data_IF_787658844569
#
_entry.id   IF_787658844569
#
_cell.length_a   1.000
_cell.length_b   1.000
_cell.length_c   1.000
_cell.angle_alpha   90.00
_cell.angle_beta   90.00
_cell.angle_gamma   90.00
#
_symmetry.space_group_name_H-M   'P 1'
#
loop_
_entity.id
_entity.type
_entity.pdbx_description
1 polymer ?
#
# COMPACT_ATOMS: atom_id res chain seq x y z
N UNK A 1 -18.00 -2.89 30.31
CA UNK A 1 -17.18 -1.72 30.53
C UNK A 1 -16.91 -1.00 28.76
N UNK A 2 -17.19 -0.54 27.89
CA UNK A 2 -16.73 0.02 27.14
C UNK A 2 -15.45 1.07 27.33
N UNK A 3 -14.74 1.00 25.89
CA UNK A 3 -13.17 1.64 26.18
C UNK A 3 -13.71 3.41 25.46
N UNK A 4 -13.25 4.09 26.37
CA UNK A 4 -13.51 5.75 25.49
C UNK A 4 -12.92 5.62 23.85
N UNK A 5 -13.29 6.93 23.24
CA UNK A 5 -12.78 6.64 21.89
C UNK A 5 -11.45 7.35 21.78
N UNK A 6 -11.08 7.91 22.85
CA UNK A 6 -9.22 8.59 23.10
C UNK A 6 -8.51 7.17 23.81
N UNK A 7 -9.17 6.30 24.13
CA UNK A 7 -8.25 4.94 25.10
C UNK A 7 -6.98 4.60 23.15
N UNK A 8 -6.15 4.48 24.25
CA UNK A 8 -4.52 4.60 23.33
C UNK A 8 -4.88 3.02 22.26
N UNK A 9 -5.65 1.78 22.91
CA UNK A 9 -5.80 0.69 22.39
C UNK A 9 -6.51 0.45 20.91
N UNK A 10 -7.88 1.47 21.39
CA UNK A 10 -8.81 1.54 20.08
C UNK A 10 -7.82 2.50 19.22
N UNK A 11 -7.23 3.36 19.37
CA UNK A 11 -6.37 4.16 18.73
C UNK A 11 -5.71 3.49 17.97
N UNK A 12 -4.39 2.17 18.25
CA UNK A 12 -3.78 1.63 17.41
C UNK A 12 -4.70 0.42 16.56
N UNK A 13 -5.68 0.04 17.21
CA UNK A 13 -6.11 -0.79 16.22
C UNK A 13 -6.99 0.40 15.10
N UNK A 14 -7.92 0.99 14.98
CA UNK A 14 -8.03 2.21 13.99
C UNK A 14 -6.85 2.71 13.12
N UNK A 15 -5.32 2.96 13.62
CA UNK A 15 -4.42 2.90 13.06
C UNK A 15 -4.12 1.72 11.73
N UNK A 16 -4.39 0.59 12.60
CA UNK A 16 -3.97 -0.74 11.66
C UNK A 16 -5.38 -0.88 10.31
N UNK A 17 -6.49 -0.23 10.58
CA UNK A 17 -7.48 -0.58 10.07
C UNK A 17 -7.19 0.34 8.96
N UNK A 18 -6.46 1.91 9.22
CA UNK A 18 -6.74 3.01 8.03
C UNK A 18 -5.56 1.92 7.41
N UNK A 19 -4.13 1.89 7.74
CA UNK A 19 -3.47 0.98 6.84
C UNK A 19 -3.78 0.44 5.79
N UNK A 20 -4.57 -0.78 5.82
CA UNK A 20 -5.10 -1.31 5.48
C UNK A 20 -6.32 -1.13 4.20
N UNK A 21 -6.97 0.13 4.53
CA UNK A 21 -7.73 0.32 3.93
C UNK A 21 -7.13 1.58 2.87
N UNK A 22 -5.93 2.31 3.05
CA UNK A 22 -5.18 2.42 2.19
C UNK A 22 -4.34 1.49 1.53
N UNK A 23 -4.34 0.53 1.70
CA UNK A 23 -3.96 -0.72 0.64
C UNK A 23 -4.60 -1.29 -0.16
N UNK A 24 -5.29 -1.60 0.58
CA UNK A 24 -6.61 -2.42 -0.45
C UNK A 24 -7.54 -1.30 -1.20
N UNK A 25 -7.42 -0.55 -1.10
CA UNK A 25 -8.93 0.86 -1.28
C UNK A 25 -7.80 1.68 -2.48
N UNK A 26 -7.29 2.70 -1.47
CA UNK A 26 -6.82 3.93 -1.77
C UNK A 26 -5.77 3.98 -2.71
N UNK A 27 -4.42 2.75 -3.03
CA UNK A 27 -3.59 2.60 -3.55
C UNK A 27 -3.84 2.48 -4.62
N UNK A 28 -5.21 1.63 -4.93
CA UNK A 28 -5.25 0.94 -6.42
C UNK A 28 -6.66 1.60 -6.83
N UNK A 29 -6.88 2.45 -6.31
CA UNK A 29 -7.79 4.00 -6.78
C UNK A 29 -7.17 5.03 -7.38
N UNK A 30 -6.02 5.50 -6.93
CA UNK A 30 -5.04 6.42 -7.32
C UNK A 30 -4.51 5.95 -8.46
N UNK A 31 -4.15 4.66 -8.79
CA UNK A 31 -3.37 4.02 -9.56
C UNK A 31 -4.45 4.15 -10.65
N UNK A 32 -5.18 3.65 -10.60
CA UNK A 32 -6.05 3.56 -11.88
C UNK A 32 -6.00 5.09 -12.07
N UNK A 33 -6.93 5.91 -11.41
CA UNK A 33 -6.82 7.08 -11.73
C UNK A 33 -5.91 7.74 -12.38
N UNK A 34 -4.25 8.01 -12.10
CA UNK A 34 -2.95 8.18 -12.69
C UNK A 34 -3.08 7.60 -14.11
N UNK A 35 -3.62 6.16 -14.20
CA UNK A 35 -3.97 5.43 -15.25
C UNK A 35 -4.89 6.21 -16.74
N UNK A 36 -5.53 7.00 -15.85
CA UNK A 36 -7.08 7.64 -16.24
C UNK A 36 -6.17 9.07 -17.27
N UNK A 37 -5.47 9.36 -16.56
CA UNK A 37 -4.83 10.87 -16.76
C UNK A 37 -4.08 10.97 -18.01
N UNK A 38 -3.24 9.91 -17.35
CA UNK A 38 -2.07 9.33 -18.76
C UNK A 38 -2.59 8.99 -19.76
N UNK A 39 -3.85 8.15 -20.06
CA UNK A 39 -4.85 7.95 -20.97
C UNK A 39 -5.23 9.06 -21.90
N UNK A 40 -5.88 9.81 -21.30
CA UNK A 40 -6.27 11.49 -21.84
C UNK A 40 -5.26 12.19 -22.12
N UNK A 41 -3.81 11.97 -21.15
CA UNK A 41 -3.08 13.00 -21.76
C UNK A 41 -2.23 12.71 -23.55
N UNK A 42 -2.70 10.71 -23.72
CA UNK A 42 -2.18 10.82 -25.17
C UNK A 42 -3.33 10.46 -25.73
N UNK A 43 -4.54 11.23 -25.69
CA UNK A 43 -5.65 11.33 -26.93
C UNK A 43 -6.12 9.61 -26.99
N UNK A 44 -6.04 8.49 -25.72
CA UNK A 44 -6.42 7.97 -26.04
C UNK A 44 -7.85 7.43 -25.47
N UNK A 45 -8.64 6.69 -25.88
CA UNK A 45 -10.16 6.37 -25.11
C UNK A 45 -10.21 6.13 -23.32
N UNK A 46 -10.10 7.31 -22.49
CA UNK A 46 -10.59 7.13 -21.36
C UNK A 46 -11.40 5.85 -20.80
N UNK A 47 -13.05 5.99 -21.85
CA UNK A 47 -13.57 5.23 -21.40
C UNK A 47 -13.95 4.14 -21.71
N UNK A 48 -12.75 3.18 -22.75
CA UNK A 48 -12.55 1.90 -22.67
C UNK A 48 -12.59 1.42 -21.94
N UNK A 49 -12.53 1.43 -20.30
CA UNK A 49 -12.74 0.78 -19.17
C UNK A 49 -14.17 0.22 -18.83
N UNK A 50 -15.31 1.45 -19.11
CA UNK A 50 -16.53 1.21 -18.90
C UNK A 50 -17.68 0.45 -19.75
N UNK A 51 -16.60 0.34 -20.95
CA UNK A 51 -17.20 -0.43 -22.23
C UNK A 51 -17.42 -1.78 -21.53
N UNK A 52 -18.62 -2.36 -21.56
CA UNK A 52 -19.11 -3.60 -21.32
C UNK A 52 -18.82 -4.62 -22.63
N UNK A 53 -18.51 -5.92 -22.84
CA UNK A 53 -18.89 -7.10 -22.92
C UNK A 53 -20.38 -7.23 -23.75
N UNK A 54 -20.43 -7.85 -24.93
CA UNK A 54 -21.67 -7.84 -25.33
C UNK A 54 -21.62 -9.27 -24.32
N UNK A 55 -23.24 -9.01 -24.50
CA UNK A 55 -24.17 -10.57 -23.26
C UNK A 55 -24.18 -11.38 -24.42
N UNK A 56 -23.65 -12.43 -23.90
CA UNK A 56 -23.45 -13.73 -25.02
C UNK A 56 -25.00 -14.46 -24.80
N UNK A 57 -25.60 -14.76 -23.97
CA UNK A 57 -26.85 -14.88 -23.61
C UNK A 57 -27.72 -14.26 -24.79
N UNK A 58 -28.06 -13.09 -24.91
CA UNK A 58 -28.37 -12.32 -26.09
C UNK A 58 -28.07 -12.44 -27.57
N UNK A 59 -26.41 -12.55 -27.44
CA UNK A 59 -25.76 -12.27 -28.63
C UNK A 59 -25.12 -13.81 -28.85
N UNK A 60 -25.16 -15.02 -28.82
CA UNK A 60 -24.61 -16.32 -28.86
C UNK A 60 -23.70 -16.42 -30.10
N UNK A 61 -24.03 -15.52 -31.44
CA UNK A 61 -23.30 -15.69 -32.88
C UNK A 61 -22.07 -14.88 -32.50
N UNK A 62 -21.72 -13.83 -31.32
CA UNK A 62 -20.62 -12.87 -31.29
C UNK A 62 -19.56 -13.31 -30.43
N UNK A 63 -18.38 -13.51 -30.62
CA UNK A 63 -17.10 -14.40 -30.79
C UNK A 63 -16.67 -13.36 -29.83
N UNK A 64 -16.71 -11.82 -29.46
CA UNK A 64 -16.43 -11.20 -28.05
C UNK A 64 -17.67 -10.87 -26.87
N UNK A 65 -18.49 -12.03 -27.23
CA UNK A 65 -19.74 -11.13 -26.26
C UNK A 65 -19.39 -12.83 -25.21
N UNK A 66 -19.71 -12.25 -23.82
CA UNK A 66 -18.98 -12.70 -22.59
C UNK A 66 -19.98 -13.44 -22.11
N UNK A 67 -20.31 -14.87 -21.23
CA UNK A 67 -21.39 -15.24 -20.35
C UNK A 67 -21.45 -13.80 -18.87
N UNK A 68 -22.18 -13.56 -18.43
CA UNK A 68 -22.33 -12.58 -17.24
C UNK A 68 -22.00 -13.71 -15.95
N UNK A 69 -20.76 -13.52 -15.65
CA UNK A 69 -20.74 -14.18 -14.14
C UNK A 69 -20.86 -12.98 -13.00
N UNK A 70 -21.51 -13.25 -12.08
CA UNK A 70 -21.50 -12.45 -10.78
C UNK A 70 -20.36 -12.73 -9.76
N UNK A 71 -19.07 -12.00 -9.96
CA UNK A 71 -17.76 -12.45 -9.23
C UNK A 71 -18.48 -11.39 -7.43
N UNK A 72 -18.08 -12.76 -6.84
CA UNK A 72 -18.34 -12.33 -4.80
C UNK A 72 -17.35 -11.56 -4.96
N UNK A 73 -17.82 -10.52 -4.53
CA UNK A 73 -16.35 -9.25 -4.06
C UNK A 73 -16.66 -9.70 -2.56
N UNK A 74 -15.49 -9.72 -2.02
CA UNK A 74 -14.99 -10.32 -0.35
C UNK A 74 -15.02 -8.50 0.06
N UNK A 75 -16.00 -8.68 0.99
CA UNK A 75 -15.85 -7.56 1.57
C UNK A 75 -14.49 -6.93 2.33
N UNK A 76 -14.10 -5.94 2.96
CA UNK A 76 -12.91 -5.86 3.65
C UNK A 76 -13.75 -5.88 5.11
N UNK A 77 -12.98 -7.18 5.86
CA UNK A 77 -13.18 -7.28 7.00
C UNK A 77 -11.78 -6.64 8.28
N UNK A 78 -12.88 -5.71 8.86
CA UNK A 78 -12.29 -5.04 9.78
C UNK A 78 -12.01 -5.57 11.22
N UNK A 79 -12.62 -6.85 11.61
CA UNK A 79 -12.57 -7.53 12.99
C UNK A 79 -11.28 -7.41 13.14
N UNK A 80 -10.64 -6.88 14.58
CA UNK A 80 -9.00 -7.33 14.21
C UNK A 80 -8.13 -8.42 14.19
N UNK A 81 -8.63 -9.67 14.30
CA UNK A 81 -8.50 -10.76 13.78
C UNK A 81 -8.08 -11.00 12.48
N UNK A 82 -8.67 -10.30 11.53
CA UNK A 82 -7.99 -10.78 10.37
C UNK A 82 -7.60 -9.36 9.54
N UNK A 83 -7.25 -8.76 10.36
CA UNK A 83 -6.40 -7.49 9.41
C UNK A 83 -4.65 -8.17 10.27
N UNK A 84 -3.77 -7.79 9.19
CA UNK A 84 -2.47 -8.97 9.50
C UNK A 84 -1.51 -7.81 10.00
N UNK A 85 -1.81 -6.71 10.97
CA UNK A 85 -0.49 -6.15 11.25
C UNK A 85 -1.52 -5.57 12.85
N UNK A 86 -2.80 -6.27 13.33
CA UNK A 86 -3.13 -6.78 14.27
C UNK A 86 -2.82 -6.81 15.32
N UNK A 87 -2.30 -8.26 15.41
CA UNK A 87 -0.79 -8.47 16.74
C UNK A 87 -0.40 -7.69 17.15
N UNK A 88 0.37 -6.88 16.67
CA UNK A 88 1.49 -5.74 17.24
C UNK A 88 0.46 -4.80 17.83
N UNK A 89 -0.66 -4.24 17.50
CA UNK A 89 -1.93 -3.63 18.28
C UNK A 89 -2.02 -3.85 19.64
N UNK A 90 -2.40 -5.21 20.05
CA UNK A 90 -2.29 -5.55 21.22
C UNK A 90 -1.35 -5.53 22.46
N UNK A 91 -2.44 -5.15 23.59
CA UNK A 91 -1.99 -4.78 25.02
C UNK A 91 -0.55 -5.74 25.26
N UNK A 92 0.59 -5.16 26.03
CA UNK A 92 1.95 -5.77 26.43
C UNK A 92 2.88 -6.01 25.39
N UNK A 93 2.71 -5.85 23.57
CA UNK A 93 3.08 -6.24 22.67
C UNK A 93 4.20 -4.81 22.86
N UNK A 94 5.49 -5.51 22.31
CA UNK A 94 6.09 -4.61 22.38
C UNK A 94 6.21 -3.32 21.15
N UNK A 95 6.86 -2.15 21.53
CA UNK A 95 6.64 -1.51 20.52
C UNK A 95 7.61 -0.30 19.59
N UNK A 96 8.73 -0.18 20.32
CA UNK A 96 9.91 -0.29 19.77
C UNK A 96 10.72 -1.42 18.99
N UNK A 97 10.84 -1.03 17.73
CA UNK A 97 11.46 -2.12 16.50
C UNK A 97 12.85 -1.36 16.19
N UNK A 98 13.48 -1.98 15.95
CA UNK A 98 14.87 -1.79 15.19
C UNK A 98 14.89 -1.44 13.94
N UNK A 99 15.53 -1.00 13.16
CA UNK A 99 15.43 -0.67 11.76
C UNK A 99 15.32 -1.97 11.04
N UNK A 100 16.27 -2.40 11.31
CA UNK A 100 16.15 -3.91 10.41
C UNK A 100 14.82 -4.64 10.60
N UNK A 101 13.92 -4.82 12.05
CA UNK A 101 13.66 -5.21 12.30
C UNK A 101 11.80 -4.68 11.84
N UNK A 102 11.95 -3.78 11.65
CA UNK A 102 10.82 -2.28 10.82
C UNK A 102 10.49 -3.06 9.52
N UNK A 103 11.71 -2.83 8.70
CA UNK A 103 11.48 -3.72 7.09
C UNK A 103 11.74 -4.81 7.10
N UNK A 104 11.97 -5.71 8.18
CA UNK A 104 11.26 -7.45 8.08
C UNK A 104 9.85 -7.22 8.24
N UNK A 105 9.14 -6.56 9.10
CA UNK A 105 7.56 -6.83 9.49
C UNK A 105 7.16 -6.14 8.15
N UNK A 106 7.89 -4.82 7.79
CA UNK A 106 7.41 -4.03 6.15
C UNK A 106 7.27 -5.69 4.68
N UNK A 107 8.44 -6.11 4.80
CA UNK A 107 8.54 -6.88 4.14
C UNK A 107 7.51 -8.81 3.87
N UNK A 108 7.30 -8.32 4.99
CA UNK A 108 6.18 -10.01 5.63
C UNK A 108 4.73 -9.52 5.40
N UNK A 109 4.54 -8.54 6.20
CA UNK A 109 2.82 -8.38 5.89
C UNK A 109 2.09 -7.40 5.10
N UNK A 110 3.04 -6.22 4.80
CA UNK A 110 2.72 -5.29 3.77
C UNK A 110 2.40 -4.03 4.57
N UNK A 111 2.47 -2.50 4.55
CA UNK A 111 2.27 -1.42 5.14
C UNK A 111 3.21 -1.40 6.02
N UNK A 112 2.85 -0.12 6.67
CA UNK A 112 3.38 0.68 7.42
C UNK A 112 2.94 1.35 9.47
N UNK A 113 2.76 0.18 9.93
CA UNK A 113 2.71 0.39 11.69
C UNK A 113 2.99 1.64 12.17
N UNK A 114 2.55 2.83 11.68
CA UNK A 114 2.81 4.29 12.18
C UNK A 114 4.20 4.52 10.98
N UNK A 115 4.36 4.27 10.06
CA UNK A 115 5.65 5.39 9.33
C UNK A 115 4.37 6.38 8.34
N UNK A 116 3.53 7.40 8.90
CA UNK A 116 3.02 8.35 8.74
C UNK A 116 3.86 9.47 9.67
N UNK A 117 4.56 9.88 8.76
CA UNK A 117 6.01 11.19 9.12
C UNK A 117 6.83 10.56 9.94
N UNK A 118 7.74 9.77 8.72
CA UNK A 118 9.27 10.65 9.13
C UNK A 118 9.84 10.63 7.95
N UNK A 119 9.75 12.40 7.51
CA UNK A 119 10.85 12.92 6.59
C UNK A 119 12.42 12.80 7.61
N UNK A 120 12.43 12.13 8.58
CA UNK A 120 14.06 11.88 9.52
C UNK A 120 14.32 10.81 9.21
N UNK A 121 13.12 9.78 8.67
CA UNK A 121 13.70 8.52 7.96
C UNK A 121 14.41 8.30 6.63
N UNK A 122 13.56 8.85 5.45
CA UNK A 122 13.80 9.50 4.33
C UNK A 122 15.71 10.43 4.12
N UNK A 123 15.55 11.32 5.14
CA UNK A 123 16.56 11.94 5.42
C UNK A 123 17.34 11.43 5.59
N UNK A 124 17.38 10.44 6.90
CA UNK A 124 18.64 10.00 7.21
C UNK A 124 19.22 8.53 5.78
N UNK A 125 18.01 8.25 5.23
CA UNK A 125 18.70 7.20 4.36
C UNK A 125 19.27 8.09 2.75
N UNK A 126 18.54 8.96 3.12
CA UNK A 126 19.32 9.70 2.08
C UNK A 126 20.93 10.82 2.39
N UNK A 127 20.85 10.81 4.10
CA UNK A 127 22.31 11.07 4.19
C UNK A 127 23.21 9.78 4.27
N UNK A 128 23.03 9.17 4.85
CA UNK A 128 23.53 7.65 4.92
C UNK A 128 24.02 7.50 3.54
N UNK A 129 23.34 7.77 1.97
CA UNK A 129 23.75 7.34 0.90
C UNK A 129 24.42 8.79 0.15
N UNK A 130 24.17 9.37 0.12
CA UNK A 130 25.03 10.72 0.58
C UNK A 130 26.75 10.91 0.95
N UNK A 131 26.67 10.11 2.60
CA UNK A 131 28.16 9.78 2.66
C UNK A 131 28.82 8.86 2.22
N UNK A 132 28.09 7.76 1.97
CA UNK A 132 28.85 6.44 1.04
C UNK A 132 29.24 6.75 -0.36
N UNK A 133 28.99 7.81 -0.87
CA UNK A 133 28.87 8.49 -2.56
C UNK A 133 30.17 9.23 -2.00
N UNK A 134 30.89 9.89 -0.74
CA UNK A 134 31.70 10.47 -0.89
C UNK A 134 33.07 10.15 -0.54
N UNK A 135 32.61 8.72 0.65
CA UNK A 135 33.75 7.79 1.13
C UNK A 135 34.48 7.07 -0.18
N UNK A 136 33.22 6.38 -0.99
CA UNK A 136 33.51 5.94 -2.36
C UNK A 136 34.08 7.01 -2.98
N UNK A 137 33.67 8.51 -3.38
CA UNK A 137 34.73 9.55 -4.08
C UNK A 137 36.29 9.37 -4.19
N UNK A 138 36.20 9.52 -2.54
CA UNK A 138 37.76 9.73 -1.76
C UNK A 138 38.90 8.61 -2.15
N UNK A 139 38.21 7.68 -1.82
CA UNK A 139 38.57 6.15 -1.81
C UNK A 139 39.05 6.17 -3.74
N UNK A 140 38.60 6.61 -4.41
CA UNK A 140 38.26 6.57 -5.57
C UNK A 140 39.81 7.49 -6.17
N UNK A 141 39.51 8.78 -5.77
CA UNK A 141 40.69 9.82 -5.65
C UNK A 141 41.64 9.35 -5.40
N UNK A 142 42.00 9.00 -4.04
CA UNK A 142 43.46 8.07 -3.51
C UNK A 142 43.89 7.13 -3.86
N UNK A 143 43.35 6.24 -4.88
CA UNK A 143 43.55 4.88 -6.18
C UNK A 143 44.41 5.22 -7.44
N UNK A 144 44.42 7.02 -7.48
CA UNK A 144 44.69 7.17 -8.54
C UNK A 144 46.48 7.80 -9.31
N UNK A 145 46.95 7.49 -7.61
CA UNK A 145 48.59 7.87 -7.72
C UNK A 145 49.29 6.30 -8.19
#
# INVERSE_FOLDING_TARGET
MGKGLRSKVKRRFRTVKRVHVHETIEKPSIAKLNKRVKDTLQNKNTYKEFIKPPNKFLHPDDENAVIPQHKIVKSIDFRSEALPLSGFAVMGNRRKYDIEEKIEIQNQYGGNLGLYDSAGISKLIEDMHKRSKEVMKTLQANNVE
#
